data_IF_878672020293
#
_entry.id   IF_878672020293
#
_cell.length_a   1.000
_cell.length_b   1.000
_cell.length_c   1.000
_cell.angle_alpha   90.00
_cell.angle_beta   90.00
_cell.angle_gamma   90.00
#
_symmetry.space_group_name_H-M   'P 1'
#
loop_
_entity.id
_entity.type
_entity.pdbx_description
1 polymer ?
#
# COMPACT_ATOMS: atom_id res chain seq x y z
N UNK A 1 12.78 12.54 63.51
CA UNK A 1 11.86 13.33 62.67
C UNK A 1 12.73 13.22 61.04
N UNK A 2 12.62 12.51 60.24
CA UNK A 2 13.66 12.14 58.92
C UNK A 2 12.61 11.86 58.07
N UNK A 3 12.21 12.79 57.23
CA UNK A 3 11.16 12.52 56.24
C UNK A 3 12.34 11.34 55.27
N UNK A 4 10.99 10.18 55.20
CA UNK A 4 11.63 8.78 54.16
C UNK A 4 10.80 9.43 52.69
N UNK A 5 12.18 9.48 51.69
CA UNK A 5 11.26 10.21 50.56
C UNK A 5 11.32 8.50 49.82
N UNK A 6 10.16 7.64 49.82
CA UNK A 6 10.07 6.65 49.04
C UNK A 6 10.09 7.07 47.20
N UNK A 7 11.06 6.32 46.66
CA UNK A 7 11.35 6.23 45.52
C UNK A 7 10.22 5.44 45.02
N UNK A 8 9.40 6.29 43.94
CA UNK A 8 8.64 5.42 43.62
C UNK A 8 8.63 4.47 42.16
N UNK A 9 9.02 3.94 41.76
CA UNK A 9 9.91 3.76 40.32
C UNK A 9 8.73 3.31 39.78
N UNK A 10 8.61 4.46 38.56
CA UNK A 10 7.17 4.54 37.38
C UNK A 10 7.86 3.38 36.42
N UNK A 11 6.60 2.65 35.69
CA UNK A 11 7.48 1.27 35.25
C UNK A 11 6.99 2.19 33.66
N UNK A 12 7.63 2.99 32.77
CA UNK A 12 7.25 3.30 31.57
C UNK A 12 8.36 3.98 30.75
N UNK A 13 9.26 3.80 31.40
CA UNK A 13 10.67 4.15 29.89
C UNK A 13 11.65 3.35 29.88
N UNK A 14 11.26 2.28 29.25
CA UNK A 14 11.95 1.33 28.48
C UNK A 14 11.55 0.21 27.79
N UNK A 15 10.39 1.20 26.77
CA UNK A 15 10.37 0.66 25.29
C UNK A 15 11.97 1.34 24.58
N UNK A 16 13.21 0.62 24.35
CA UNK A 16 14.39 0.19 23.26
C UNK A 16 13.80 0.94 22.11
N UNK A 17 14.09 2.49 22.13
CA UNK A 17 14.12 2.41 20.35
C UNK A 17 15.14 1.40 19.69
N UNK A 18 14.57 0.30 18.83
CA UNK A 18 15.16 -0.37 18.22
C UNK A 18 15.97 0.29 16.83
N UNK A 19 16.84 0.65 16.52
CA UNK A 19 17.31 1.22 15.64
C UNK A 19 16.72 1.66 14.22
N UNK A 20 15.88 2.31 14.14
CA UNK A 20 15.11 2.44 13.10
C UNK A 20 15.72 2.55 11.56
N UNK A 21 16.83 2.67 11.35
CA UNK A 21 17.58 2.36 10.09
C UNK A 21 17.73 1.39 9.62
N UNK A 22 17.77 0.08 10.75
CA UNK A 22 18.04 -0.98 10.07
C UNK A 22 17.17 -1.85 9.54
N UNK A 23 15.66 -1.84 10.57
CA UNK A 23 14.66 -2.33 10.25
C UNK A 23 14.11 -1.86 9.36
N UNK A 24 13.72 -0.84 8.73
CA UNK A 24 13.86 0.12 7.90
C UNK A 24 14.37 -0.30 5.94
N UNK A 25 15.21 -0.80 6.75
CA UNK A 25 16.19 -1.21 5.61
C UNK A 25 16.34 -2.62 5.16
N UNK A 26 15.93 -3.32 6.33
CA UNK A 26 15.56 -4.75 5.72
C UNK A 26 14.13 -4.98 5.00
N UNK A 27 13.28 -3.96 6.20
CA UNK A 27 11.75 -3.80 4.99
C UNK A 27 12.10 -3.80 3.33
N UNK A 28 13.01 -2.48 3.17
CA UNK A 28 13.25 -2.12 1.72
C UNK A 28 13.53 -3.49 0.55
N UNK A 29 14.79 -4.11 1.53
CA UNK A 29 15.40 -5.21 0.59
C UNK A 29 14.38 -6.12 0.49
N UNK A 30 13.46 -6.53 1.36
CA UNK A 30 12.53 -7.93 1.52
C UNK A 30 11.11 -7.15 0.49
N UNK A 31 10.90 -6.11 0.53
CA UNK A 31 10.09 -5.49 -0.56
C UNK A 31 10.29 -5.83 -1.93
N UNK A 32 11.81 -5.30 -2.25
CA UNK A 32 12.37 -5.56 -3.53
C UNK A 32 12.18 -6.81 -3.84
N UNK A 33 12.32 -8.00 -2.80
CA UNK A 33 12.34 -9.43 -2.89
C UNK A 33 11.31 -9.78 -3.40
N UNK A 34 10.40 -9.60 -2.95
CA UNK A 34 9.02 -9.72 -2.88
C UNK A 34 8.00 -9.19 -4.69
N UNK A 35 8.82 -7.91 -4.90
CA UNK A 35 8.47 -7.24 -6.26
C UNK A 35 8.89 -9.06 -7.06
N UNK A 36 10.69 -9.83 -7.10
CA UNK A 36 11.23 -10.58 -7.93
C UNK A 36 9.88 -11.84 -7.85
N UNK A 37 9.58 -12.07 -6.49
CA UNK A 37 8.53 -13.27 -6.42
C UNK A 37 7.24 -12.86 -6.92
N UNK A 38 6.60 -11.93 -6.40
CA UNK A 38 5.31 -11.98 -7.46
C UNK A 38 5.56 -11.90 -9.03
N UNK A 39 6.59 -11.37 -10.06
CA UNK A 39 6.58 -11.85 -11.44
C UNK A 39 6.80 -12.85 -11.32
N UNK A 40 7.95 -14.08 -10.59
CA UNK A 40 7.99 -15.54 -11.07
C UNK A 40 6.56 -15.96 -10.58
N UNK A 41 6.19 -15.91 -9.78
CA UNK A 41 4.62 -16.32 -9.33
C UNK A 41 3.77 -16.17 -10.44
N UNK A 42 3.39 -14.69 -10.98
CA UNK A 42 2.94 -14.46 -12.20
C UNK A 42 2.89 -15.30 -13.16
N UNK A 43 4.49 -15.59 -13.62
CA UNK A 43 4.57 -16.49 -14.84
C UNK A 43 4.58 -18.10 -14.16
N UNK A 44 4.32 -18.40 -13.25
CA UNK A 44 4.55 -19.96 -12.74
C UNK A 44 2.40 -19.69 -13.01
N UNK A 45 1.50 -19.18 -12.78
CA UNK A 45 0.14 -19.08 -13.04
C UNK A 45 -0.26 -18.78 -14.29
N UNK A 46 0.62 -18.67 -15.22
CA UNK A 46 -0.02 -17.99 -16.68
C UNK A 46 -0.53 -16.72 -16.68
N UNK A 47 -0.05 -15.96 -16.30
CA UNK A 47 -0.15 -14.56 -16.22
C UNK A 47 1.07 -13.76 -16.23
N UNK A 48 2.01 -13.95 -17.18
CA UNK A 48 3.21 -12.95 -16.59
C UNK A 48 3.18 -11.59 -17.17
N UNK A 49 2.26 -11.11 -18.66
CA UNK A 49 1.93 -10.09 -18.70
C UNK A 49 0.82 -9.47 -17.81
N UNK A 50 0.25 -9.72 -16.77
CA UNK A 50 -0.22 -8.84 -15.18
C UNK A 50 1.06 -8.28 -15.16
N UNK A 51 2.37 -8.67 -14.88
CA UNK A 51 3.19 -8.38 -14.19
C UNK A 51 3.23 -6.58 -14.31
N UNK A 52 3.36 -5.88 -15.54
CA UNK A 52 2.78 -4.58 -15.99
C UNK A 52 2.18 -4.16 -15.20
N UNK A 53 0.57 -4.28 -15.35
CA UNK A 53 -0.95 -3.87 -14.58
C UNK A 53 -0.72 -3.49 -13.70
N UNK A 54 -0.31 -5.03 -12.66
CA UNK A 54 -0.18 -4.66 -11.32
C UNK A 54 0.87 -3.86 -11.10
N UNK A 55 2.09 -3.91 -11.11
CA UNK A 55 3.36 -3.19 -10.59
C UNK A 55 2.92 -1.52 -10.56
N UNK A 56 2.52 -1.12 -11.74
CA UNK A 56 2.37 0.40 -12.10
C UNK A 56 0.77 0.51 -11.64
N UNK A 57 -0.23 0.02 -11.14
CA UNK A 57 -0.68 0.37 -10.32
C UNK A 57 -0.99 0.33 -8.91
N UNK A 58 0.41 -0.45 -7.93
CA UNK A 58 0.80 -0.65 -7.27
C UNK A 58 1.67 0.64 -6.86
N UNK A 59 2.43 0.94 -7.62
CA UNK A 59 3.55 2.39 -7.71
C UNK A 59 2.86 3.12 -7.02
N UNK A 60 1.20 3.77 -7.54
CA UNK A 60 1.06 4.73 -7.40
C UNK A 60 0.51 4.78 -5.82
N UNK A 61 0.80 3.90 -4.71
CA UNK A 61 0.82 3.54 -4.03
C UNK A 61 1.71 3.77 -2.76
N UNK A 62 2.99 3.87 -3.69
CA UNK A 62 4.08 3.92 -3.35
C UNK A 62 4.60 5.31 -2.19
N UNK A 63 5.38 4.81 -0.96
CA UNK A 63 5.59 5.34 0.01
C UNK A 63 4.26 5.80 1.25
N UNK A 64 3.18 4.97 0.55
CA UNK A 64 2.24 5.02 1.62
C UNK A 64 2.66 3.87 3.04
N UNK A 65 3.57 2.98 2.37
CA UNK A 65 3.98 2.23 3.58
C UNK A 65 4.37 2.56 5.02
N UNK A 66 5.14 3.54 5.00
CA UNK A 66 5.76 4.24 5.92
C UNK A 66 4.74 5.03 6.62
N UNK A 67 3.51 4.73 6.64
CA UNK A 67 2.09 5.14 7.18
C UNK A 67 1.05 3.78 7.69
N UNK A 68 1.19 2.93 6.85
CA UNK A 68 0.51 1.72 6.20
C UNK A 68 1.32 0.23 6.53
N UNK A 69 2.41 0.53 7.50
CA UNK A 69 3.12 -0.87 6.79
C UNK A 69 2.35 -2.15 7.25
N UNK A 70 0.99 -2.17 8.02
CA UNK A 70 0.65 -3.31 7.99
C UNK A 70 -0.27 -3.93 7.05
N UNK A 71 -0.98 -3.04 6.05
CA UNK A 71 -1.62 -2.86 4.77
C UNK A 71 -0.59 -2.60 3.44
N UNK A 72 0.55 -3.44 3.59
CA UNK A 72 1.57 -2.48 2.51
C UNK A 72 1.02 -3.60 1.06
N UNK A 73 1.04 -3.01 0.05
CA UNK A 73 0.08 -3.99 -1.04
C UNK A 73 1.10 -5.11 -1.79
N UNK A 74 2.46 -4.20 -1.35
CA UNK A 74 3.60 -5.62 -2.22
C UNK A 74 3.73 -6.86 -1.23
N UNK A 75 4.08 -7.37 0.00
CA UNK A 75 3.67 -8.43 0.69
C UNK A 75 1.96 -9.33 0.55
N UNK A 76 1.31 -8.09 0.90
CA UNK A 76 -0.04 -8.81 -0.03
C UNK A 76 -0.08 -9.53 -1.32
N UNK A 77 0.03 -8.77 -1.89
CA UNK A 77 0.20 -9.09 -3.83
C UNK A 77 1.04 -10.60 -3.81
N UNK A 78 2.25 -10.68 -2.54
CA UNK A 78 3.31 -11.37 -3.01
C UNK A 78 2.40 -12.97 -2.60
N UNK A 79 2.18 -12.90 -1.73
CA UNK A 79 1.45 -13.97 -0.75
C UNK A 79 0.19 -14.62 -1.83
N UNK A 80 -1.06 -13.85 -2.08
CA UNK A 80 -1.75 -14.09 -2.93
C UNK A 80 -1.39 -14.50 -4.45
N UNK A 81 -0.70 -14.27 -4.72
CA UNK A 81 -0.09 -15.35 -6.37
C UNK A 81 1.11 -16.23 -5.68
N UNK A 82 1.60 -16.66 -4.33
CA UNK A 82 2.51 -17.83 -4.00
C UNK A 82 1.08 -18.62 -3.89
N UNK A 83 -0.12 -17.98 -2.77
CA UNK A 83 -0.95 -19.24 -3.03
C UNK A 83 -1.60 -19.84 -4.26
N UNK A 84 -1.84 -18.84 -5.11
CA UNK A 84 -2.26 -19.64 -6.82
C UNK A 84 -0.83 -20.40 -7.06
N UNK A 85 0.01 -20.11 -7.07
CA UNK A 85 1.05 -20.55 -7.87
C UNK A 85 1.59 -21.87 -7.25
N UNK A 86 1.23 -22.30 -5.89
CA UNK A 86 1.27 -23.47 -5.44
C UNK A 86 0.50 -24.41 -5.58
N UNK A 87 -0.70 -23.99 -5.86
CA UNK A 87 -2.35 -24.63 -6.25
C UNK A 87 -2.15 -25.44 -7.59
N UNK A 88 -0.63 -25.12 -8.49
CA UNK A 88 -0.85 -25.55 -9.52
C UNK A 88 -1.88 -25.55 -10.71
N UNK A 89 -2.57 -24.78 -10.26
CA UNK A 89 -3.57 -24.28 -11.42
C UNK A 89 -3.52 -23.10 -12.16
N UNK A 90 -4.37 -22.79 -13.77
CA UNK A 90 -3.91 -21.50 -14.55
C UNK A 90 -4.91 -20.62 -13.56
N UNK A 91 -4.59 -19.05 -13.74
CA UNK A 91 -5.73 -18.84 -13.33
C UNK A 91 -6.19 -17.76 -14.19
N UNK A 92 -7.62 -17.38 -14.00
CA UNK A 92 -8.07 -16.20 -14.91
C UNK A 92 -7.49 -14.89 -14.39
N UNK A 93 -7.50 -13.97 -15.11
CA UNK A 93 -7.48 -12.78 -15.38
C UNK A 93 -8.41 -12.27 -14.16
N UNK A 94 -9.02 -12.28 -14.85
CA UNK A 94 -10.56 -11.88 -13.67
C UNK A 94 -10.74 -12.01 -12.57
N UNK A 95 -9.70 -12.84 -11.85
CA UNK A 95 -9.84 -13.22 -10.60
C UNK A 95 -8.72 -12.64 -10.03
N UNK A 96 -7.39 -12.25 -10.31
CA UNK A 96 -6.07 -11.63 -9.81
C UNK A 96 -7.03 -9.81 -9.42
N UNK A 97 -7.37 -9.41 -10.91
CA UNK A 97 -8.33 -8.01 -10.68
C UNK A 97 -9.34 -7.97 -9.38
N UNK A 98 -10.25 -9.57 -9.18
CA UNK A 98 -11.31 -9.52 -8.13
C UNK A 98 -10.52 -9.67 -6.68
N UNK A 99 -9.38 -10.26 -6.81
CA UNK A 99 -8.50 -10.29 -5.14
C UNK A 99 -7.84 -9.25 -4.77
N UNK A 100 -6.96 -8.89 -5.92
CA UNK A 100 -6.70 -7.06 -5.84
C UNK A 100 -7.35 -5.99 -4.83
N UNK A 101 -8.75 -5.79 -5.67
CA UNK A 101 -9.75 -4.91 -5.10
C UNK A 101 -10.05 -5.20 -3.81
N UNK A 102 -9.55 -6.42 -3.39
CA UNK A 102 -9.45 -6.36 -1.47
C UNK A 102 -8.37 -6.20 -1.17
N UNK A 103 -7.58 -5.66 -1.71
CA UNK A 103 -5.64 -5.25 -0.91
C UNK A 103 -6.55 -4.20 0.10
N UNK A 104 -6.05 -4.21 1.19
CA UNK A 104 -6.21 -3.16 2.57
C UNK A 104 -5.54 -1.54 2.32
N UNK A 105 -4.57 -2.06 1.13
CA UNK A 105 -4.34 0.01 1.03
C UNK A 105 -5.24 0.84 0.38
N UNK A 106 -6.22 -0.34 -0.18
CA UNK A 106 -7.06 0.59 -0.56
C UNK A 106 -8.19 1.44 -0.39
N UNK A 107 -8.44 0.66 1.30
CA UNK A 107 -9.03 1.45 2.00
C UNK A 107 -8.46 2.91 2.48
N UNK A 108 -7.78 3.53 2.04
CA UNK A 108 -6.65 4.48 2.94
C UNK A 108 -7.27 6.03 1.51
N UNK A 109 -7.46 6.49 2.68
CA UNK A 109 -7.75 8.27 1.80
C UNK A 109 -6.48 9.03 2.73
N UNK A 110 -6.36 10.04 1.49
CA UNK A 110 -5.38 11.29 2.05
C UNK A 110 -5.68 12.26 1.74
N UNK A 111 -5.53 13.54 2.08
CA UNK A 111 -6.71 14.66 2.04
C UNK A 111 -5.44 15.70 2.55
N UNK A 112 -6.00 17.15 1.99
CA UNK A 112 -5.13 18.43 2.24
C UNK A 112 -6.29 19.41 3.36
N UNK A 113 -5.68 19.96 3.92
CA UNK A 113 -6.57 20.62 5.15
C UNK A 113 -6.15 21.87 5.26
N UNK A 114 -6.85 22.94 5.09
CA UNK A 114 -6.64 24.29 5.47
C UNK A 114 -6.60 24.60 6.92
N UNK A 115 -5.83 25.46 7.49
CA UNK A 115 -6.26 25.43 9.84
C UNK A 115 -7.61 25.51 9.52
N UNK A 116 -8.34 25.02 10.40
CA UNK A 116 -9.42 25.88 11.07
C UNK A 116 -10.39 25.02 10.30
N UNK A 117 -10.37 24.22 8.80
CA UNK A 117 -11.33 24.00 7.84
C UNK A 117 -11.55 22.59 8.80
N UNK A 118 -13.05 22.27 8.34
CA UNK A 118 -13.53 20.89 8.31
C UNK A 118 -13.32 20.08 7.19
N UNK A 119 -13.56 20.58 6.12
CA UNK A 119 -13.71 19.99 5.10
C UNK A 119 -12.12 20.26 4.40
N UNK A 120 -11.85 18.84 3.74
CA UNK A 120 -10.59 19.07 2.95
C UNK A 120 -10.50 20.06 1.41
N UNK A 121 -8.87 20.69 1.06
CA UNK A 121 -9.22 21.30 -0.18
C UNK A 121 -8.83 20.51 -0.96
N UNK A 122 -8.19 19.52 -1.00
CA UNK A 122 -7.91 18.37 -1.86
C UNK A 122 -7.59 17.25 -1.33
N UNK A 123 -8.11 16.05 -2.02
CA UNK A 123 -8.26 14.86 -1.55
C UNK A 123 -7.69 13.61 -2.79
N UNK A 124 -6.56 12.88 -2.39
CA UNK A 124 -6.10 12.39 -3.13
C UNK A 124 -6.66 11.12 -4.27
N UNK A 125 -6.51 10.92 -5.55
CA UNK A 125 -7.28 9.74 -5.76
C UNK A 125 -6.80 9.04 -6.56
N UNK A 126 -6.18 7.84 -6.28
CA UNK A 126 -4.74 7.14 -6.62
C UNK A 126 -5.05 6.66 -8.39
N UNK A 127 -6.19 6.73 -8.79
CA UNK A 127 -6.13 6.78 -10.19
C UNK A 127 -5.88 7.78 -11.13
N UNK A 128 -5.72 9.18 -10.62
CA UNK A 128 -5.42 10.28 -11.07
C UNK A 128 -3.60 11.17 -10.90
N UNK A 129 -3.71 10.70 -9.54
CA UNK A 129 -2.11 10.95 -9.33
C UNK A 129 -1.22 9.48 -8.27
N UNK A 130 -0.24 9.97 -8.50
CA UNK A 130 0.63 8.78 -7.08
C UNK A 130 0.66 9.22 -5.97
N UNK A 131 0.81 8.54 -4.55
CA UNK A 131 0.77 8.86 -3.59
C UNK A 131 1.94 10.24 -3.22
N UNK A 132 3.15 9.30 -3.65
CA UNK A 132 4.09 10.57 -3.31
C UNK A 132 4.10 11.69 -4.11
N UNK A 133 3.53 11.97 -5.70
CA UNK A 133 3.75 13.11 -5.85
C UNK A 133 2.63 13.88 -5.43
N UNK A 134 1.34 13.40 -5.11
CA UNK A 134 0.15 13.85 -4.36
C UNK A 134 0.79 14.79 -2.76
N UNK A 135 1.55 14.36 -2.09
CA UNK A 135 2.19 14.52 -0.76
C UNK A 135 3.22 15.88 -1.02
N UNK A 136 4.51 15.87 -2.40
CA UNK A 136 5.48 16.56 -3.00
C UNK A 136 4.58 17.72 -3.70
N UNK A 137 3.90 17.76 -4.02
CA UNK A 137 3.02 18.84 -5.06
C UNK A 137 2.71 19.75 -3.49
N UNK A 138 1.69 19.37 -2.48
CA UNK A 138 1.64 20.44 -1.41
C UNK A 138 0.46 21.44 -1.61
N UNK A 139 0.28 21.62 -0.54
CA UNK A 139 -0.49 22.70 -0.18
C UNK A 139 -0.01 23.97 0.53
N UNK A 140 -0.01 25.32 -0.32
CA UNK A 140 1.29 25.96 0.84
C UNK A 140 0.40 26.48 2.02
N UNK A 141 0.44 26.47 3.50
CA UNK A 141 -0.20 26.88 4.45
C UNK A 141 -1.49 25.64 5.02
N UNK A 142 -1.39 24.76 4.35
CA UNK A 142 -1.72 23.25 4.26
C UNK A 142 -1.11 22.09 4.91
N UNK A 143 -2.06 21.43 6.28
CA UNK A 143 -1.34 20.14 6.40
C UNK A 143 -2.58 18.70 6.16
N UNK A 144 -1.54 18.01 5.73
CA UNK A 144 -2.07 16.66 5.11
C UNK A 144 -2.73 16.02 6.13
N UNK A 145 -3.55 14.79 5.67
CA UNK A 145 -3.93 13.35 6.77
C UNK A 145 -4.22 12.90 5.76
N UNK A 146 -3.82 11.29 6.73
CA UNK A 146 -4.13 9.77 5.97
C UNK A 146 -4.74 9.38 6.87
N UNK A 147 -6.22 8.13 6.53
CA UNK A 147 -6.74 7.46 7.40
C UNK A 147 -7.28 6.49 6.75
N UNK A 148 -7.54 5.92 7.39
CA UNK A 148 -8.50 4.22 6.32
C UNK A 148 -9.86 4.41 6.70
N UNK A 149 -10.55 4.13 5.38
CA UNK A 149 -11.96 4.01 5.72
C UNK A 149 -13.23 2.57 5.44
N UNK A 150 -14.14 2.46 5.58
CA UNK A 150 -14.67 0.70 5.49
C UNK A 150 -15.11 1.10 3.71
N UNK A 151 -15.04 2.48 2.97
CA UNK A 151 -14.95 1.91 1.56
C UNK A 151 -13.59 2.28 1.26
N UNK A 152 -13.75 1.15 -0.24
CA UNK A 152 -12.40 1.73 -1.01
C UNK A 152 -11.93 3.23 -1.57
N UNK A 153 -10.70 3.48 -1.74
CA UNK A 153 -10.23 4.66 -2.32
C UNK A 153 -8.88 4.32 -3.97
N UNK A 154 -9.84 4.18 -4.69
CA UNK A 154 -10.87 4.54 -5.51
C UNK A 154 -12.12 3.48 -5.28
N UNK A 155 -13.46 3.57 -5.82
CA UNK A 155 -14.21 2.66 -5.91
C UNK A 155 -13.53 1.35 -6.56
N UNK A 156 -13.55 -0.04 -5.95
CA UNK A 156 -13.39 -1.50 -6.06
C UNK A 156 -13.76 -1.54 -7.48
N UNK A 157 -15.11 -1.74 -8.22
CA UNK A 157 -15.18 -1.99 -9.54
C UNK A 157 -14.72 -0.92 -10.27
N UNK A 158 -14.40 0.53 -9.92
CA UNK A 158 -13.76 0.88 -11.09
C UNK A 158 -12.09 0.62 -11.05
N UNK A 159 -11.35 0.57 -9.85
CA UNK A 159 -10.14 0.16 -9.98
C UNK A 159 -9.96 -1.02 -10.46
N UNK A 160 -11.20 -2.35 -11.06
CA UNK A 160 -10.93 -3.89 -11.23
C UNK A 160 -11.51 -3.28 -12.85
N UNK A 161 -12.19 -2.52 -13.44
CA UNK A 161 -12.12 -1.72 -14.39
C UNK A 161 -10.76 -1.17 -15.19
N UNK A 162 -9.91 -0.74 -14.58
CA UNK A 162 -8.97 0.14 -14.65
C UNK A 162 -7.70 -0.76 -14.97
N UNK A 163 -7.69 -2.00 -13.63
CA UNK A 163 -6.93 -3.18 -14.10
C UNK A 163 -6.75 -3.99 -15.32
N UNK A 164 -8.23 -4.04 -15.80
CA UNK A 164 -8.49 -4.72 -16.52
C UNK A 164 -8.28 -4.55 -18.18
N UNK A 165 -8.52 -2.87 -18.03
CA UNK A 165 -8.46 -2.18 -19.15
C UNK A 165 -7.33 -2.38 -19.64
N UNK A 166 -6.15 -1.67 -18.56
CA UNK A 166 -4.60 -1.56 -18.41
C UNK A 166 -4.25 -3.13 -19.17
N UNK A 167 -4.32 -4.50 -18.27
CA UNK A 167 -4.46 -5.62 -19.01
C UNK A 167 -4.61 -5.64 -20.67
N UNK A 168 -5.81 -5.53 -20.80
CA UNK A 168 -6.25 -5.59 -22.64
C UNK A 168 -5.03 -4.34 -23.38
N UNK A 169 -4.94 -3.28 -23.00
CA UNK A 169 -3.43 -3.06 -23.45
C UNK A 169 -2.68 -3.39 -23.72
N UNK A 170 -2.10 -4.00 -22.74
CA UNK A 170 -0.83 -4.58 -22.47
C UNK A 170 -0.85 -6.17 -23.17
N UNK A 171 -1.97 -6.49 -23.25
CA UNK A 171 -2.01 -7.40 -24.29
C UNK A 171 -2.94 -7.85 -25.31
N UNK A 172 -3.01 -6.78 -25.89
CA UNK A 172 -3.91 -6.11 -27.20
C UNK A 172 -3.79 -6.84 -28.51
N UNK A 173 -4.44 -7.84 -28.85
CA UNK A 173 -4.16 -9.06 -30.19
C UNK A 173 -3.61 -7.61 -31.30
N UNK A 174 -2.37 -8.13 -31.82
CA UNK A 174 -1.90 -8.64 -33.45
C UNK A 174 -2.78 -9.52 -33.97
#
# INVERSE_FOLDING_TARGET
MTHDVRNQETPEESRKLLPETAERGRRRSDRTHAIFSIVRGLEAIGLATWTHPLLTFLGRYDGIEEFAWEDDPIPALQQLVEHHAQSGCKVLSGTIAAEVIQLQVLHYRVAWFKAGEVQACSVWDPLETDFLDFIEDGIPGAEWRIWKTDEPNPDAELVKRYLLADYVKVNGFR
#
